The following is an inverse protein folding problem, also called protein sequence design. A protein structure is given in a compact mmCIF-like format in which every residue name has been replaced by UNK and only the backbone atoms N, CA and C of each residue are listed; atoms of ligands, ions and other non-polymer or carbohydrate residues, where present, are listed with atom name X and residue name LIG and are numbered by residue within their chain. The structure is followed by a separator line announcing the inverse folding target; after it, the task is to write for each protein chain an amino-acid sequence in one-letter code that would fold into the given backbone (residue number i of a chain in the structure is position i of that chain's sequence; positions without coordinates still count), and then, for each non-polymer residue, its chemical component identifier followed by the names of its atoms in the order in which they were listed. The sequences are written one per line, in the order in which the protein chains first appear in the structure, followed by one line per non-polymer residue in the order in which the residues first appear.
data_IF_937732606830
#
_entry.id   IF_937732606830
#
_cell.length_a   1.000
_cell.length_b   1.000
_cell.length_c   1.000
_cell.angle_alpha   90.00
_cell.angle_beta   90.00
_cell.angle_gamma   90.00
#
_symmetry.space_group_name_H-M   'P 1'
#
loop_
_entity.id
_entity.type
_entity.pdbx_description
1 polymer ?
#
# COMPACT_ATOMS: atom_id res chain seq x y z
N UNK A 1 53.67 -54.70 -14.25
CA UNK A 1 55.48 -54.68 -13.99
C UNK A 1 54.95 -52.90 -13.02
N UNK A 2 55.94 -53.34 -12.12
CA UNK A 2 57.29 -52.85 -11.67
C UNK A 2 58.10 -52.10 -12.57
N UNK A 3 58.88 -51.25 -11.92
CA UNK A 3 59.10 -50.09 -10.37
C UNK A 3 59.08 -48.92 -10.54
N UNK A 4 59.72 -47.92 -9.98
CA UNK A 4 60.61 -48.15 -8.38
C UNK A 4 60.12 -46.77 -7.91
N UNK A 5 60.87 -47.12 -6.29
CA UNK A 5 60.81 -45.50 -5.23
C UNK A 5 62.07 -45.46 -4.72
N UNK A 6 62.92 -44.85 -3.87
CA UNK A 6 62.70 -44.60 -2.72
C UNK A 6 62.78 -43.14 -2.21
N UNK A 7 61.86 -42.73 -0.89
CA UNK A 7 62.57 -42.24 0.38
C UNK A 7 64.03 -41.60 0.79
N UNK A 8 63.85 -40.78 1.59
CA UNK A 8 63.32 -40.32 2.84
C UNK A 8 63.08 -38.97 3.25
N UNK A 9 62.59 -38.51 4.65
CA UNK A 9 62.70 -39.19 6.15
C UNK A 9 61.79 -37.78 6.42
N UNK A 10 61.02 -37.85 8.22
CA UNK A 10 60.86 -36.81 9.06
C UNK A 10 62.31 -36.68 10.09
N UNK A 11 62.13 -35.66 10.93
CA UNK A 11 61.10 -35.91 12.30
C UNK A 11 60.74 -34.82 12.83
N UNK A 12 59.61 -35.02 13.87
CA UNK A 12 59.38 -33.97 14.72
C UNK A 12 60.12 -33.60 15.82
N UNK A 13 59.38 -32.96 16.55
CA UNK A 13 60.12 -32.68 17.89
C UNK A 13 58.66 -31.30 18.93
N UNK A 14 58.73 -32.12 19.93
CA UNK A 14 57.59 -31.36 20.68
C UNK A 14 58.21 -30.33 22.10
N UNK A 15 57.98 -29.69 22.28
CA UNK A 15 58.03 -29.13 23.80
C UNK A 15 56.86 -27.85 24.30
N UNK A 16 56.47 -28.44 25.15
CA UNK A 16 55.43 -27.69 25.61
C UNK A 16 55.75 -26.48 26.36
N UNK A 17 55.14 -25.22 26.32
CA UNK A 17 55.15 -24.30 27.40
C UNK A 17 54.07 -23.54 26.99
N UNK A 18 53.47 -22.99 28.03
CA UNK A 18 52.57 -22.42 28.63
C UNK A 18 52.82 -21.57 29.33
N UNK A 19 52.40 -20.34 28.62
CA UNK A 19 52.88 -18.71 30.01
C UNK A 19 51.18 -17.47 28.97
N UNK A 20 50.46 -17.42 30.18
CA UNK A 20 49.40 -16.63 29.56
C UNK A 20 49.58 -15.02 29.89
N UNK A 21 49.12 -14.11 28.98
CA UNK A 21 48.90 -12.66 29.35
C UNK A 21 48.57 -12.35 27.97
N UNK A 22 47.21 -11.55 27.70
CA UNK A 22 46.54 -10.60 26.74
C UNK A 22 45.11 -10.91 25.96
N UNK A 23 44.56 -10.18 26.79
CA UNK A 23 43.03 -9.59 26.45
C UNK A 23 43.48 -8.54 25.59
N UNK A 24 42.59 -8.81 24.73
CA UNK A 24 42.23 -7.37 23.15
C UNK A 24 41.41 -8.64 22.75
N UNK A 25 39.96 -7.87 23.50
CA UNK A 25 38.35 -7.79 22.82
C UNK A 25 38.60 -6.97 21.66
N UNK A 26 38.78 -6.94 20.45
CA UNK A 26 38.61 -6.10 18.99
C UNK A 26 37.19 -5.98 18.80
N UNK A 27 36.33 -4.62 19.69
CA UNK A 27 35.45 -4.36 19.46
C UNK A 27 35.17 -3.97 18.05
N UNK A 28 34.31 -4.64 17.40
CA UNK A 28 33.57 -4.35 16.68
C UNK A 28 32.06 -4.49 16.68
N UNK A 29 31.72 -3.32 17.44
CA UNK A 29 29.97 -3.59 17.92
C UNK A 29 29.59 -3.19 16.82
N UNK A 30 27.85 -3.42 16.92
CA UNK A 30 26.55 -2.90 15.78
C UNK A 30 26.94 -1.37 15.96
N UNK A 31 26.73 -0.59 14.87
CA UNK A 31 26.23 0.75 15.06
C UNK A 31 25.28 0.83 15.88
N UNK A 32 24.89 2.07 16.54
CA UNK A 32 24.01 2.68 17.49
C UNK A 32 22.76 2.79 17.24
N UNK A 33 22.68 2.50 16.15
CA UNK A 33 21.05 2.48 15.04
C UNK A 33 20.25 1.04 15.36
N UNK A 34 21.19 -0.23 15.73
CA UNK A 34 20.33 -1.04 15.15
C UNK A 34 19.91 -1.75 16.57
N UNK A 35 20.59 -1.23 17.69
CA UNK A 35 19.63 -1.07 19.11
C UNK A 35 18.10 -0.89 19.65
N UNK A 36 18.12 0.78 19.09
CA UNK A 36 16.75 1.24 19.40
C UNK A 36 15.71 0.42 18.91
N UNK A 37 15.48 -0.24 18.37
CA UNK A 37 14.60 -0.41 17.24
C UNK A 37 13.97 -1.84 17.61
N UNK A 38 14.57 -2.74 18.62
CA UNK A 38 14.31 -3.83 19.07
C UNK A 38 14.00 -4.22 20.66
N UNK A 39 14.15 -2.83 21.26
CA UNK A 39 13.27 -2.87 22.66
C UNK A 39 12.07 -2.26 23.01
N UNK A 40 11.61 -2.14 21.24
CA UNK A 40 9.78 -1.45 22.01
C UNK A 40 8.85 -1.97 21.93
N UNK A 41 8.98 -3.76 22.30
CA UNK A 41 7.31 -4.73 22.13
C UNK A 41 7.82 -4.77 23.05
N UNK A 42 7.25 -4.29 24.64
CA UNK A 42 6.12 -4.71 25.80
C UNK A 42 5.44 -3.27 26.15
N UNK A 43 4.02 -3.92 26.37
CA UNK A 43 2.86 -3.07 27.04
C UNK A 43 3.14 -2.45 27.84
N UNK A 44 3.56 -1.51 28.24
CA UNK A 44 3.42 -0.71 29.57
C UNK A 44 2.13 0.38 30.03
N UNK A 45 1.33 -0.09 31.01
CA UNK A 45 -0.37 0.63 30.77
C UNK A 45 -0.48 2.20 31.03
N UNK A 46 -1.49 2.94 30.34
CA UNK A 46 -1.50 4.16 30.34
C UNK A 46 -2.89 4.10 30.53
N UNK A 47 -3.27 4.78 32.00
CA UNK A 47 -4.52 4.77 32.90
C UNK A 47 -4.43 5.53 34.21
N UNK A 48 -3.99 7.08 34.12
CA UNK A 48 -3.49 8.08 34.94
C UNK A 48 -4.01 9.67 34.71
N UNK A 49 -4.07 9.68 33.69
CA UNK A 49 -4.89 11.56 33.01
C UNK A 49 -5.58 11.53 32.23
N UNK A 50 -6.75 12.18 33.11
CA UNK A 50 -8.14 12.62 32.66
C UNK A 50 -9.32 12.44 33.85
N UNK A 51 -8.74 13.04 35.21
CA UNK A 51 -10.04 13.55 36.01
C UNK A 51 -10.01 15.11 36.41
N UNK A 52 -10.96 15.80 35.82
CA UNK A 52 -10.79 17.30 36.85
C UNK A 52 -12.11 17.79 35.73
N UNK A 53 -13.13 18.08 36.30
CA UNK A 53 -14.21 19.14 35.73
C UNK A 53 -15.36 18.40 36.30
N UNK A 54 -16.00 19.73 37.04
CA UNK A 54 -17.29 19.56 38.38
C UNK A 54 -18.46 19.17 37.53
N UNK A 55 -19.80 18.63 37.78
CA UNK A 55 -21.09 18.45 37.29
C UNK A 55 -21.72 19.53 37.25
N UNK A 56 -22.00 20.36 35.95
CA UNK A 56 -23.42 20.67 36.05
C UNK A 56 -24.25 19.91 36.48
N UNK A 57 -25.82 20.28 37.30
CA UNK A 57 -26.99 19.71 37.10
C UNK A 57 -28.07 19.68 35.76
N UNK A 58 -27.72 18.71 34.59
CA UNK A 58 -28.77 18.36 34.13
C UNK A 58 -29.37 17.03 34.32
N UNK A 59 -30.72 16.65 34.13
CA UNK A 59 -31.87 15.84 34.11
C UNK A 59 -30.70 14.75 33.60
N UNK A 60 -31.01 13.15 33.84
CA UNK A 60 -30.48 12.12 33.19
C UNK A 60 -31.32 11.61 32.19
N UNK A 61 -30.93 11.55 31.53
CA UNK A 61 -31.63 10.68 30.04
C UNK A 61 -31.56 9.19 30.33
N UNK A 62 -32.85 8.63 29.80
CA UNK A 62 -33.08 7.29 30.19
C UNK A 62 -32.08 6.02 29.76
N UNK A 63 -31.71 5.26 30.76
CA UNK A 63 -30.54 4.16 30.77
C UNK A 63 -30.54 3.29 29.15
N UNK A 64 -31.56 3.40 28.65
CA UNK A 64 -31.20 2.69 27.06
C UNK A 64 -30.75 3.40 26.06
N UNK A 65 -30.97 4.64 25.83
CA UNK A 65 -30.49 5.37 25.09
C UNK A 65 -28.93 5.71 24.99
N UNK A 66 -28.81 5.98 26.77
CA UNK A 66 -26.87 5.62 27.20
C UNK A 66 -26.40 4.86 26.34
N UNK A 67 -26.76 4.01 26.17
CA UNK A 67 -26.71 2.46 26.32
C UNK A 67 -26.58 1.90 24.62
N UNK A 68 -27.34 2.41 23.74
CA UNK A 68 -27.37 2.47 22.29
C UNK A 68 -26.37 3.65 21.99
N UNK A 69 -26.47 4.84 22.33
CA UNK A 69 -25.59 5.54 22.09
C UNK A 69 -23.83 4.98 22.02
N UNK A 70 -23.82 4.40 23.38
CA UNK A 70 -22.35 3.80 24.16
C UNK A 70 -21.84 2.92 22.79
N UNK A 71 -23.03 1.76 22.54
CA UNK A 71 -23.08 0.52 21.38
C UNK A 71 -22.73 1.30 19.95
N UNK A 72 -23.43 2.35 19.97
CA UNK A 72 -23.03 2.79 18.83
C UNK A 72 -21.83 3.67 18.69
N UNK A 73 -21.30 3.83 19.55
CA UNK A 73 -19.67 5.47 19.39
C UNK A 73 -18.63 3.93 20.03
N UNK A 74 -18.85 2.61 20.51
CA UNK A 74 -18.32 1.52 20.58
C UNK A 74 -17.96 1.11 19.25
N UNK A 75 -19.12 1.01 18.38
CA UNK A 75 -19.44 0.38 16.69
C UNK A 75 -18.58 1.21 15.87
N UNK A 76 -18.51 2.66 16.23
CA UNK A 76 -17.67 3.57 15.89
C UNK A 76 -16.33 3.75 15.95
N UNK A 77 -15.89 3.24 17.16
CA UNK A 77 -14.34 3.80 17.19
C UNK A 77 -13.34 2.05 18.01
N UNK A 78 -14.30 0.93 17.24
CA UNK A 78 -13.44 -0.37 17.15
C UNK A 78 -13.16 0.12 15.49
N UNK A 79 -12.19 0.43 15.74
CA UNK A 79 -11.77 1.02 14.25
C UNK A 79 -11.57 -0.57 12.97
N UNK A 80 -12.32 -0.11 12.34
CA UNK A 80 -12.69 -1.72 11.01
C UNK A 80 -10.92 -2.39 10.96
N UNK A 81 -10.98 -3.38 11.18
CA UNK A 81 -9.89 -4.11 10.26
C UNK A 81 -10.10 -4.67 9.52
N UNK A 82 -8.85 -4.13 8.10
CA UNK A 82 -9.02 -4.03 6.79
C UNK A 82 -8.25 -5.23 6.61
N UNK A 83 -8.30 -6.56 5.41
CA UNK A 83 -7.62 -7.12 4.79
C UNK A 83 -7.12 -6.95 3.99
N UNK A 84 -5.74 -6.77 3.61
CA UNK A 84 -5.19 -6.13 2.33
C UNK A 84 -4.44 -7.60 2.09
N UNK A 85 -4.87 -8.28 0.78
CA UNK A 85 -4.54 -9.59 0.22
C UNK A 85 -3.17 -9.19 -0.83
N UNK A 86 -2.27 -9.26 -0.87
CA UNK A 86 -0.52 -7.94 -1.19
C UNK A 86 -0.35 -9.27 -1.98
N UNK A 87 -0.07 -9.18 -3.75
CA UNK A 87 1.26 -10.07 -4.03
C UNK A 87 2.29 -8.99 -3.92
N UNK A 88 3.38 -9.50 -4.38
CA UNK A 88 4.46 -8.39 -4.28
C UNK A 88 5.55 -9.62 -5.04
N UNK A 89 6.14 -8.49 -6.72
CA UNK A 89 7.07 -8.60 -7.35
C UNK A 89 8.14 -8.11 -7.35
N UNK A 90 9.58 -8.56 -7.55
CA UNK A 90 10.93 -8.50 -7.15
C UNK A 90 11.62 -8.26 -8.53
N UNK A 91 11.62 -7.17 -9.00
CA UNK A 91 12.73 -6.62 -10.53
C UNK A 91 13.80 -7.38 -10.31
N UNK A 92 14.52 -7.80 -11.11
CA UNK A 92 15.67 -8.15 -11.72
C UNK A 92 16.86 -6.96 -11.45
N UNK A 93 17.00 -6.25 -11.17
CA UNK A 93 17.52 -5.48 -10.69
C UNK A 93 17.63 -5.27 -9.39
N UNK A 94 16.81 -5.57 -8.32
CA UNK A 94 16.64 -5.48 -7.19
C UNK A 94 17.34 -7.02 -6.60
N UNK A 95 16.88 -8.33 -7.26
CA UNK A 95 17.71 -9.04 -7.35
C UNK A 95 19.23 -9.12 -7.33
N UNK A 96 19.47 -8.55 -8.52
CA UNK A 96 21.26 -8.71 -8.39
C UNK A 96 21.75 -7.80 -7.52
N UNK A 97 21.38 -7.00 -6.66
CA UNK A 97 21.51 -5.60 -5.75
C UNK A 97 21.51 -6.37 -4.20
N UNK A 98 20.76 -7.61 -4.15
CA UNK A 98 20.64 -8.27 -2.80
C UNK A 98 21.02 -9.83 -2.63
N UNK A 99 21.12 -10.23 -3.75
CA UNK A 99 20.93 -11.54 -4.11
C UNK A 99 20.20 -12.67 -3.43
N UNK A 100 20.87 -13.55 -2.44
CA UNK A 100 20.28 -14.44 -1.56
C UNK A 100 20.21 -14.36 -0.46
N UNK A 101 20.24 -12.78 -0.31
CA UNK A 101 18.99 -11.85 0.99
C UNK A 101 17.84 -11.17 0.53
N UNK A 102 17.26 -11.21 -0.57
CA UNK A 102 16.55 -10.81 -1.70
C UNK A 102 14.95 -11.01 -1.00
N UNK A 103 14.81 -12.02 -0.77
CA UNK A 103 13.47 -12.16 -0.05
C UNK A 103 13.51 -12.00 1.53
N UNK A 104 14.21 -12.02 2.49
CA UNK A 104 14.55 -11.37 3.72
C UNK A 104 14.52 -9.90 3.30
N UNK A 105 15.18 -9.40 2.63
CA UNK A 105 14.89 -7.96 2.54
C UNK A 105 13.84 -6.95 2.14
N UNK A 106 13.23 -8.27 1.46
CA UNK A 106 12.00 -7.06 0.93
C UNK A 106 10.72 -7.60 2.17
N UNK A 107 10.75 -8.92 2.76
CA UNK A 107 9.91 -9.11 3.88
C UNK A 107 10.09 -7.89 5.06
N UNK A 108 11.64 -7.88 5.37
CA UNK A 108 11.76 -6.58 6.58
C UNK A 108 10.81 -5.37 6.37
N UNK A 109 11.35 -5.01 4.77
CA UNK A 109 10.35 -3.25 4.42
C UNK A 109 9.23 -3.90 4.68
N UNK A 110 8.49 -5.08 3.80
CA UNK A 110 6.94 -5.19 3.72
C UNK A 110 6.48 -5.11 5.76
N UNK A 111 7.10 -5.78 6.73
CA UNK A 111 7.01 -5.55 7.93
C UNK A 111 6.97 -4.10 8.11
N UNK A 112 7.96 -3.37 8.14
CA UNK A 112 7.80 -1.83 8.33
C UNK A 112 6.64 -1.41 7.75
N UNK A 113 6.19 -1.64 6.61
CA UNK A 113 5.26 -0.85 6.34
C UNK A 113 3.34 -1.17 6.75
N UNK A 114 3.76 -3.02 6.92
CA UNK A 114 2.39 -3.18 7.63
C UNK A 114 2.32 -3.05 9.19
N UNK A 115 3.18 -2.78 9.99
CA UNK A 115 3.33 -1.57 11.33
C UNK A 115 2.91 -0.02 10.71
N UNK A 116 3.52 0.42 9.99
CA UNK A 116 2.66 1.68 9.37
C UNK A 116 1.24 1.78 8.97
N UNK A 117 0.70 0.25 8.35
CA UNK A 117 -1.07 0.17 7.59
C UNK A 117 -1.65 0.00 8.81
N UNK A 118 -0.54 -0.67 10.55
CA UNK A 118 -1.58 -0.83 11.24
C UNK A 118 -1.51 0.27 12.42
N UNK A 119 -0.93 1.13 12.01
CA UNK A 119 -0.88 1.92 13.43
C UNK A 119 -2.28 2.86 13.56
N UNK A 120 -2.69 3.26 14.42
CA UNK A 120 -3.65 3.84 14.92
C UNK A 120 -3.84 5.81 14.72
N UNK A 121 -3.25 5.93 14.63
CA UNK A 121 -2.96 7.63 13.35
C UNK A 121 -3.75 7.16 12.36
N UNK A 122 -3.53 6.13 11.70
CA UNK A 122 -4.73 5.69 10.30
C UNK A 122 -6.31 5.98 10.53
N UNK A 123 -6.60 5.49 11.81
CA UNK A 123 -8.20 5.35 11.99
C UNK A 123 -8.82 3.91 11.50
N UNK A 124 -8.17 3.19 10.85
CA UNK A 124 -7.89 2.22 10.38
C UNK A 124 -7.34 0.59 10.99
N UNK A 125 -7.30 -0.04 11.05
CA UNK A 125 -6.07 -1.01 10.81
C UNK A 125 -5.76 -2.13 9.80
N UNK A 126 -4.86 -2.10 8.78
CA UNK A 126 -4.91 -2.98 7.97
C UNK A 126 -4.22 -4.15 7.96
N UNK A 127 -4.63 -5.56 8.43
CA UNK A 127 -3.95 -6.68 7.83
C UNK A 127 -3.41 -7.32 6.77
N UNK A 128 -2.52 -6.62 7.02
CA UNK A 128 -1.77 -7.13 5.32
C UNK A 128 -1.67 -8.64 5.20
N UNK A 129 -2.10 -9.30 3.98
CA UNK A 129 -1.59 -10.82 3.81
C UNK A 129 -0.75 -10.95 2.43
N UNK A 130 0.34 -11.44 2.50
CA UNK A 130 1.16 -11.91 2.13
C UNK A 130 0.80 -12.74 1.25
N UNK A 131 -0.12 -13.27 -0.12
CA UNK A 131 -0.41 -13.95 -1.20
C UNK A 131 0.47 -14.74 -1.38
N UNK A 132 1.39 -13.75 -2.02
CA UNK A 132 2.66 -14.36 -3.15
C UNK A 132 3.79 -13.63 -3.16
N UNK A 133 4.81 -13.81 -3.29
CA UNK A 133 5.99 -13.41 -4.10
C UNK A 133 6.52 -13.88 -4.46
N UNK A 134 6.80 -13.09 -5.93
CA UNK A 134 7.94 -13.04 -7.00
C UNK A 134 9.40 -12.24 -7.12
N UNK A 135 10.09 -13.64 -7.66
CA UNK A 135 11.32 -12.89 -7.14
C UNK A 135 11.86 -13.03 -9.16
N UNK A 136 12.04 -12.06 -9.91
CA UNK A 136 12.56 -11.94 -11.40
C UNK A 136 13.88 -11.88 -10.91
N UNK A 137 14.77 -13.03 -11.81
CA UNK A 137 15.97 -12.66 -11.69
C UNK A 137 16.34 -12.93 -13.23
N UNK A 138 15.67 -12.75 -14.21
CA UNK A 138 16.34 -12.25 -15.20
C UNK A 138 15.36 -11.32 -15.91
N UNK A 139 15.47 -10.50 -17.47
CA UNK A 139 14.84 -9.30 -17.43
C UNK A 139 13.58 -10.07 -18.62
N UNK A 140 13.45 -11.07 -19.24
CA UNK A 140 12.78 -11.50 -19.98
C UNK A 140 11.68 -11.89 -19.37
N UNK A 141 10.47 -11.62 -19.81
CA UNK A 141 8.97 -11.24 -19.13
C UNK A 141 8.73 -10.62 -18.25
N UNK A 142 9.75 -9.90 -17.42
CA UNK A 142 9.35 -8.98 -16.80
C UNK A 142 8.78 -8.01 -17.30
N UNK A 143 8.09 -6.48 -16.34
CA UNK A 143 7.22 -5.18 -17.12
C UNK A 143 8.81 -4.62 -17.22
N UNK A 144 8.40 -3.78 -17.76
CA UNK A 144 9.29 -2.56 -18.84
C UNK A 144 9.25 -1.22 -17.75
N UNK A 145 10.54 -1.13 -16.86
CA UNK A 145 10.53 0.08 -16.37
C UNK A 145 11.73 1.17 -16.93
N UNK A 146 10.73 2.35 -17.21
CA UNK A 146 11.74 3.47 -17.68
C UNK A 146 11.37 4.65 -17.16
N UNK A 147 12.60 5.70 -17.37
CA UNK A 147 12.26 6.99 -17.07
C UNK A 147 10.30 7.72 -17.18
N UNK A 148 9.77 7.80 -18.39
CA UNK A 148 8.50 7.75 -18.32
C UNK A 148 7.12 7.09 -17.04
N UNK A 149 7.43 7.69 -15.66
CA UNK A 149 6.57 6.70 -14.51
C UNK A 149 5.23 6.42 -15.33
N UNK A 150 5.10 6.85 -15.87
CA UNK A 150 3.08 6.47 -16.15
C UNK A 150 3.05 5.25 -17.17
N UNK A 151 4.10 5.17 -18.67
CA UNK A 151 4.81 3.93 -19.15
C UNK A 151 4.55 2.78 -18.05
N UNK A 152 5.81 3.30 -17.28
CA UNK A 152 6.25 2.22 -16.37
C UNK A 152 4.89 1.55 -15.57
N UNK A 153 4.19 2.81 -15.02
CA UNK A 153 2.84 2.08 -14.31
C UNK A 153 1.85 0.97 -15.10
N UNK A 154 1.78 1.39 -16.16
CA UNK A 154 1.04 1.01 -17.56
C UNK A 154 1.61 -0.28 -17.73
N UNK A 155 3.00 -0.79 -17.83
CA UNK A 155 3.57 -1.83 -17.80
C UNK A 155 3.43 -3.00 -16.71
N UNK A 156 3.47 -2.22 -15.69
CA UNK A 156 3.23 -3.38 -14.23
C UNK A 156 1.93 -3.60 -13.98
N UNK A 157 1.12 -2.74 -13.90
CA UNK A 157 -0.64 -3.04 -14.17
C UNK A 157 -1.23 -4.27 -15.24
N UNK A 158 -0.24 -3.98 -16.81
CA UNK A 158 -0.63 -4.68 -17.41
C UNK A 158 -0.05 -5.69 -17.52
N UNK A 159 1.06 -5.87 -17.30
CA UNK A 159 1.78 -7.59 -16.54
C UNK A 159 1.41 -8.20 -15.65
N UNK A 160 0.78 -7.04 -14.22
CA UNK A 160 0.25 -7.72 -12.98
C UNK A 160 -1.01 -8.78 -13.32
N UNK A 161 -1.90 -8.46 -14.05
CA UNK A 161 -3.19 -9.04 -14.84
C UNK A 161 -2.54 -10.83 -15.34
N UNK A 162 -1.30 -10.96 -15.67
CA UNK A 162 -1.38 -11.92 -16.37
C UNK A 162 -0.46 -12.91 -15.40
N UNK A 163 -0.31 -12.14 -14.22
CA UNK A 163 -0.06 -13.43 -12.83
C UNK A 163 -0.71 -13.24 -11.74
N UNK A 164 -1.80 -12.72 -12.01
CA UNK A 164 -2.91 -12.50 -10.32
C UNK A 164 -4.37 -12.63 -10.90
N UNK A 165 -4.94 -13.81 -10.76
CA UNK A 165 -6.27 -13.97 -11.11
C UNK A 165 -7.05 -13.01 -11.26
N UNK A 166 -8.39 -12.96 -11.95
CA UNK A 166 -9.46 -11.83 -11.52
C UNK A 166 -10.29 -12.19 -10.53
N UNK A 167 -10.61 -12.96 -10.09
CA UNK A 167 -11.63 -13.54 -9.76
C UNK A 167 -10.80 -13.76 -7.85
N UNK A 168 -11.78 -12.74 -7.17
CA UNK A 168 -11.55 -12.84 -5.51
C UNK A 168 -11.89 -13.57 -4.67
N UNK A 169 -12.42 -14.49 -5.20
CA UNK A 169 -12.31 -16.11 -4.82
C UNK A 169 -11.15 -17.01 -4.93
N UNK A 170 -10.91 -16.96 -5.71
CA UNK A 170 -9.15 -17.53 -6.15
C UNK A 170 -8.31 -17.46 -4.76
N UNK A 171 -7.69 -18.25 -3.83
CA UNK A 171 -6.88 -17.79 -3.26
C UNK A 171 -5.64 -17.57 -4.09
N UNK A 172 -5.20 -17.58 -4.84
CA UNK A 172 -4.25 -16.70 -5.56
C UNK A 172 -4.10 -15.03 -6.06
N UNK A 173 -5.30 -14.87 -5.94
CA UNK A 173 -6.01 -13.37 -6.12
C UNK A 173 -5.12 -12.65 -4.69
N UNK A 174 -5.00 -11.21 -5.37
CA UNK A 174 -4.21 -10.06 -4.51
C UNK A 174 -5.32 -8.61 -5.02
N UNK A 175 -5.58 -8.12 -3.89
CA UNK A 175 -6.10 -6.68 -4.05
C UNK A 175 -5.50 -5.78 -4.52
N UNK A 176 -3.73 -5.90 -4.19
CA UNK A 176 -3.06 -5.36 -4.89
C UNK A 176 -1.83 -6.06 -5.05
N UNK A 177 -1.16 -5.42 -6.00
CA UNK A 177 0.09 -5.56 -6.54
C UNK A 177 1.19 -4.77 -7.01
N UNK A 178 1.94 -5.03 -5.68
CA UNK A 178 3.81 -4.69 -5.78
C UNK A 178 4.63 -4.97 -6.28
N UNK A 179 5.49 -3.84 -7.17
CA UNK A 179 6.16 -4.12 -8.03
C UNK A 179 7.78 -3.17 -7.68
N UNK A 180 8.89 -4.08 -7.02
CA UNK A 180 9.82 -3.03 -6.45
C UNK A 180 11.03 -3.52 -7.55
N UNK A 181 11.45 -2.04 -7.61
CA UNK A 181 12.40 -2.07 -9.08
C UNK A 181 14.02 -1.06 -7.94
N UNK A 182 15.01 -1.46 -8.71
CA UNK A 182 15.97 -0.39 -8.24
C UNK A 182 16.30 1.01 -9.14
N UNK A 183 15.70 0.84 -10.32
CA UNK A 183 15.37 1.93 -11.12
C UNK A 183 15.07 3.04 -10.61
N UNK A 184 16.58 4.06 -10.80
CA UNK A 184 16.12 5.95 -10.42
C UNK A 184 14.78 6.51 -10.95
N UNK A 185 13.12 6.79 -10.15
CA UNK A 185 12.43 6.84 -10.63
C UNK A 185 12.45 8.39 -11.00
N UNK A 186 12.01 9.10 -11.56
CA UNK A 186 12.32 10.98 -12.15
C UNK A 186 10.80 11.07 -12.72
N UNK A 187 10.64 11.87 -12.06
CA UNK A 187 9.35 12.73 -12.59
C UNK A 187 9.46 13.39 -14.05
N UNK A 188 8.34 13.76 -14.64
CA UNK A 188 9.04 14.76 -16.36
C UNK A 188 9.61 15.91 -16.75
N UNK A 189 9.57 16.74 -15.24
CA UNK A 189 10.52 17.95 -14.99
C UNK A 189 12.35 17.48 -14.16
N UNK A 190 12.45 16.37 -14.24
CA UNK A 190 13.98 15.55 -14.15
C UNK A 190 13.95 15.45 -12.58
N UNK A 191 12.69 15.49 -12.02
CA UNK A 191 13.09 15.20 -10.26
C UNK A 191 12.94 13.51 -9.78
N UNK A 192 14.17 13.74 -9.46
CA UNK A 192 14.69 12.32 -9.05
C UNK A 192 14.23 11.64 -7.26
N UNK A 193 13.56 12.63 -6.70
CA UNK A 193 12.83 12.37 -5.58
C UNK A 193 11.52 11.58 -5.19
N UNK A 194 11.30 11.02 -6.32
CA UNK A 194 9.63 10.46 -6.30
C UNK A 194 10.14 8.89 -6.25
N UNK A 195 9.91 8.00 -5.55
CA UNK A 195 10.26 6.98 -5.07
C UNK A 195 9.30 5.48 -5.09
N UNK A 196 8.28 6.18 -5.84
CA UNK A 196 6.76 5.58 -6.44
C UNK A 196 6.12 5.64 -6.59
N UNK A 197 5.17 4.78 -7.53
CA UNK A 197 4.17 5.23 -7.83
C UNK A 197 3.10 4.41 -8.53
N UNK A 198 1.61 4.63 -8.18
CA UNK A 198 0.36 4.35 -8.35
C UNK A 198 -0.84 4.97 -8.98
N UNK A 199 -1.51 4.25 -8.79
CA UNK A 199 -3.28 5.10 -9.87
C UNK A 199 -3.84 5.21 -8.28
N UNK A 200 -3.94 6.76 -7.56
CA UNK A 200 -5.04 7.00 -6.96
C UNK A 200 -6.18 6.47 -6.44
N UNK A 201 -6.53 5.94 -5.55
CA UNK A 201 -7.82 4.56 -5.83
C UNK A 201 -7.74 3.92 -6.66
N UNK A 202 -7.03 3.27 -6.80
CA UNK A 202 -6.87 2.04 -7.57
C UNK A 202 -6.59 0.48 -7.07
N UNK A 203 -6.32 0.70 -5.83
CA UNK A 203 -6.80 -0.64 -4.79
C UNK A 203 -8.05 -1.76 -5.18
N UNK A 204 -8.96 -1.36 -5.98
CA UNK A 204 -10.30 -1.74 -6.18
C UNK A 204 -10.45 -1.72 -7.64
N UNK A 205 -9.56 -1.68 -8.62
CA UNK A 205 -9.81 -1.30 -10.05
C UNK A 205 -9.11 -2.99 -10.67
N UNK A 206 -10.14 -3.30 -11.67
CA UNK A 206 -9.53 -4.47 -12.62
C UNK A 206 -7.82 -3.97 -13.47
N UNK A 207 -7.88 -2.64 -13.62
CA UNK A 207 -6.60 -2.32 -14.42
C UNK A 207 -5.29 -1.85 -13.74
N UNK A 208 -6.15 -1.17 -12.64
CA UNK A 208 -5.10 -0.37 -11.59
C UNK A 208 -4.87 -0.56 -10.43
N UNK A 209 -5.61 -1.79 -10.17
CA UNK A 209 -4.79 -2.47 -8.27
C UNK A 209 -3.11 -2.61 -8.69
N UNK A 210 -2.00 -1.70 -8.67
CA UNK A 210 -0.79 -2.41 -9.27
C UNK A 210 -0.26 -0.91 -8.53
N UNK A 211 1.04 -0.89 -7.59
CA UNK A 211 2.11 0.07 -7.59
C UNK A 211 3.70 -0.46 -7.85
N UNK A 212 4.43 0.68 -8.26
CA UNK A 212 5.94 0.45 -8.23
C UNK A 212 6.26 1.39 -6.75
N UNK A 213 7.34 1.10 -6.41
CA UNK A 213 8.12 1.20 -5.58
C UNK A 213 9.63 1.10 -5.60
N UNK A 214 10.38 2.10 -6.07
CA UNK A 214 12.03 2.42 -5.84
C UNK A 214 12.75 1.57 -4.35
N UNK A 215 13.40 0.81 -4.82
CA UNK A 215 14.11 0.05 -3.35
C UNK A 215 15.41 1.59 -3.01
N UNK A 216 15.46 1.91 -2.03
CA UNK A 216 16.65 3.22 -1.67
C UNK A 216 16.78 2.36 -0.53
N UNK A 217 16.68 1.63 -0.09
CA UNK A 217 17.02 1.20 1.69
C UNK A 217 15.70 0.46 2.28
N UNK A 218 16.12 0.89 3.83
CA UNK A 218 14.77 0.36 4.80
C UNK A 218 13.93 1.37 4.96
N UNK A 219 13.98 2.57 4.13
CA UNK A 219 12.95 3.31 3.59
C UNK A 219 11.91 3.11 2.78
N UNK A 220 12.29 1.85 2.12
CA UNK A 220 11.43 1.08 1.30
C UNK A 220 9.89 1.10 1.69
N UNK A 221 10.32 0.39 3.13
CA UNK A 221 9.15 0.06 4.00
C UNK A 221 8.47 1.05 4.24
N UNK A 222 9.00 2.76 4.19
CA UNK A 222 7.69 3.96 4.55
C UNK A 222 7.25 3.87 2.90
N UNK A 223 7.87 4.19 2.11
CA UNK A 223 7.67 4.05 0.46
C UNK A 223 6.67 3.17 0.42
N UNK A 224 6.22 2.04 0.37
CA UNK A 224 5.11 1.11 0.10
C UNK A 224 3.85 1.40 1.06
N UNK A 225 4.26 2.08 2.32
CA UNK A 225 2.91 2.20 2.90
C UNK A 225 2.57 3.79 2.19
N UNK A 226 3.06 4.53 2.07
CA UNK A 226 2.72 5.86 1.19
C UNK A 226 2.05 5.47 0.11
N UNK A 227 2.77 4.29 -0.69
CA UNK A 227 1.98 4.15 -2.13
C UNK A 227 0.99 3.65 -1.58
N UNK A 228 0.70 2.81 -1.00
CA UNK A 228 -0.60 1.82 -0.76
C UNK A 228 -1.56 2.76 -0.15
N UNK A 229 -1.45 4.06 0.80
CA UNK A 229 -2.23 5.07 1.08
C UNK A 229 -2.45 5.74 -0.62
N UNK A 230 -1.78 6.01 -1.55
CA UNK A 230 -2.35 6.12 -2.93
C UNK A 230 -3.05 5.35 -3.52
N UNK A 231 -2.85 4.13 -3.41
CA UNK A 231 -3.96 3.19 -3.83
C UNK A 231 -5.63 3.48 -3.01
N UNK A 232 -5.97 3.90 -2.01
CA UNK A 232 -6.72 3.53 -1.11
C UNK A 232 -7.25 5.00 -1.44
N UNK A 233 -6.79 5.73 -2.02
CA UNK A 233 -7.22 7.23 -2.36
C UNK A 233 -6.73 8.60 -1.08
N UNK A 234 -6.30 8.23 -0.98
CA UNK A 234 -5.31 9.43 0.14
C UNK A 234 -4.86 10.11 -0.63
N UNK A 235 -4.83 11.55 -0.45
CA UNK A 235 -4.00 12.39 -1.56
C UNK A 235 -2.82 13.24 -0.37
N UNK A 236 -1.80 13.59 -1.01
CA UNK A 236 -0.72 13.99 0.06
C UNK A 236 -1.22 15.03 1.12
N UNK A 237 -0.17 15.30 2.23
CA UNK A 237 -0.73 16.08 3.10
C UNK A 237 -0.12 17.38 2.50
N UNK A 238 -0.09 18.79 3.30
CA UNK A 238 0.44 20.45 2.90
C UNK A 238 -0.71 21.18 1.98
N UNK A 239 -1.72 20.25 1.57
CA UNK A 239 -3.13 20.96 0.54
C UNK A 239 -3.46 22.38 1.46
N UNK A 240 -3.70 23.25 1.18
CA UNK A 240 -4.22 24.65 1.73
C UNK A 240 -5.15 24.52 2.63
N UNK A 241 -5.12 24.96 3.61
CA UNK A 241 -6.39 24.99 4.59
C UNK A 241 -6.75 23.41 5.00
N UNK A 242 -6.21 22.54 4.45
CA UNK A 242 -6.68 21.12 5.16
C UNK A 242 -6.29 21.12 6.39
N UNK A 243 -5.40 21.82 6.88
CA UNK A 243 -5.17 21.96 8.46
C UNK A 243 -3.90 20.67 8.65
N UNK A 244 -3.38 20.28 7.65
CA UNK A 244 -1.99 19.33 7.79
C UNK A 244 -1.16 19.62 7.11
N UNK A 245 0.21 19.81 7.44
CA UNK A 245 1.53 20.33 7.13
C UNK A 245 1.93 19.58 5.57
N UNK A 246 2.70 19.91 4.73
CA UNK A 246 3.46 19.31 4.05
C UNK A 246 4.44 17.83 4.31
N UNK A 247 4.62 18.24 5.36
CA UNK A 247 5.94 17.44 5.64
C UNK A 247 5.71 16.77 7.18
N UNK A 248 5.80 15.80 7.66
CA UNK A 248 5.69 15.42 9.00
C UNK A 248 5.25 14.27 9.20
N UNK A 249 4.63 13.29 8.13
CA UNK A 249 3.25 12.82 8.00
C UNK A 249 3.93 11.23 7.19
N UNK A 250 2.98 10.32 7.18
CA UNK A 250 3.52 9.06 6.11
C UNK A 250 2.90 9.57 4.68
N UNK A 251 1.90 10.69 4.42
CA UNK A 251 1.59 10.98 3.11
C UNK A 251 2.52 12.09 2.65
N UNK A 252 3.35 12.85 4.01
CA UNK A 252 3.91 14.04 3.36
C UNK A 252 4.16 13.76 1.85
N UNK A 253 4.31 15.36 1.46
CA UNK A 253 4.23 15.58 -0.12
C UNK A 253 6.04 15.86 -0.53
N UNK A 254 6.87 16.27 0.57
CA UNK A 254 8.66 15.78 0.51
C UNK A 254 9.39 15.22 0.64
N UNK A 255 8.58 13.88 0.42
CA UNK A 255 8.43 12.38 0.36
C UNK A 255 8.97 11.45 2.28
N UNK A 256 8.36 11.08 2.43
CA UNK A 256 8.31 10.31 3.89
C UNK A 256 9.19 9.82 4.02
N UNK A 257 10.55 10.81 4.92
CA UNK A 257 11.36 9.91 5.59
C UNK A 257 11.15 9.24 6.90
N UNK A 258 11.48 7.97 6.59
CA UNK A 258 11.81 7.04 8.19
C UNK A 258 12.28 7.85 9.42
N UNK A 259 11.19 8.19 10.60
CA UNK A 259 12.11 8.54 11.87
C UNK A 259 10.94 8.07 13.00
N UNK A 260 11.72 8.35 14.39
CA UNK A 260 11.10 7.54 15.22
C UNK A 260 9.09 7.94 15.04
N UNK A 261 8.85 7.19 15.75
CA UNK A 261 7.37 8.10 15.86
C UNK A 261 6.67 8.49 14.18
N UNK A 262 6.83 7.91 13.06
CA UNK A 262 6.91 8.15 12.42
C UNK A 262 4.89 7.91 12.13
N UNK A 263 4.23 8.91 11.84
CA UNK A 263 2.36 8.55 11.66
C UNK A 263 1.67 9.17 10.50
N UNK A 264 0.68 8.66 10.76
CA UNK A 264 -0.07 9.27 9.78
C UNK A 264 -1.18 10.29 10.14
N UNK A 265 -1.07 11.25 9.26
CA UNK A 265 -2.08 12.99 9.20
C UNK A 265 -3.26 12.81 9.88
N UNK A 266 -3.72 13.61 10.49
CA UNK A 266 -5.27 13.54 11.09
C UNK A 266 -6.28 13.76 9.43
N UNK A 267 -5.56 14.07 8.32
CA UNK A 267 -6.22 14.38 6.89
C UNK A 267 -6.46 12.67 6.64
N UNK A 268 -5.29 12.19 6.25
CA UNK A 268 -5.17 10.98 6.23
C UNK A 268 -6.04 10.05 6.43
N UNK A 269 -6.24 10.11 8.29
CA UNK A 269 -7.47 9.60 8.68
C UNK A 269 -8.66 9.77 8.14
N UNK A 270 -8.63 11.20 8.00
CA UNK A 270 -10.23 11.44 7.75
C UNK A 270 -10.74 11.02 6.29
N UNK A 271 -9.49 10.88 5.25
CA UNK A 271 -9.49 10.69 3.97
C UNK A 271 -10.12 9.36 4.22
N UNK A 272 -9.34 8.59 4.96
CA UNK A 272 -9.59 6.80 4.90
C UNK A 272 -11.10 6.72 5.35
N UNK A 273 -11.37 7.17 6.62
CA UNK A 273 -12.62 6.91 7.36
C UNK A 273 -13.79 7.59 6.37
N UNK A 274 -13.86 7.94 5.40
CA UNK A 274 -14.59 8.75 4.56
C UNK A 274 -14.90 8.16 3.41
N UNK A 275 -13.95 7.66 3.03
CA UNK A 275 -13.77 6.59 1.81
C UNK A 275 -14.40 5.18 2.39
N UNK A 276 -14.01 4.99 3.13
CA UNK A 276 -14.68 3.41 4.03
C UNK A 276 -15.94 3.83 4.54
N UNK A 277 -16.73 4.90 4.09
CA UNK A 277 -18.00 5.00 4.96
C UNK A 277 -19.14 4.55 3.93
N UNK A 278 -20.06 3.41 4.30
CA UNK A 278 -21.35 2.67 3.61
C UNK A 278 -22.26 4.36 2.74
N UNK A 279 -22.29 4.25 1.23
CA UNK A 279 -23.22 4.81 0.67
C UNK A 279 -24.57 4.64 1.54
N UNK A 280 -25.13 5.55 2.01
CA UNK A 280 -26.31 5.34 2.54
C UNK A 280 -27.05 5.02 1.13
N UNK A 281 -28.59 4.57 1.28
CA UNK A 281 -29.21 4.05 -0.09
C UNK A 281 -30.24 5.05 -0.73
N UNK A 282 -30.30 6.08 -0.31
CA UNK A 282 -31.33 7.42 -0.49
C UNK A 282 -30.39 8.42 -1.59
N UNK A 283 -29.28 7.90 -2.21
CA UNK A 283 -28.63 9.07 -3.13
C UNK A 283 -28.50 8.13 -4.80
N UNK A 284 -29.17 7.21 -5.13
CA UNK A 284 -29.72 7.10 -6.79
C UNK A 284 -31.27 7.91 -6.50
N UNK A 285 -30.81 9.03 -7.66
CA UNK A 285 -32.23 9.74 -8.40
C UNK A 285 -32.81 8.59 -9.14
N UNK A 286 -34.34 9.06 -8.85
CA UNK A 286 -35.56 7.83 -9.15
C UNK A 286 -34.98 8.67 -10.92
N UNK A 287 -34.60 7.96 -11.35
CA UNK A 287 -34.93 7.50 -13.12
C UNK A 287 -35.49 6.08 -13.45
N UNK A 288 -36.02 5.64 -12.80
CA UNK A 288 -36.63 4.22 -13.11
C UNK A 288 -38.32 4.57 -13.51
N UNK A 289 -38.26 5.68 -14.27
CA UNK A 289 -39.73 5.72 -14.37
C UNK A 289 -40.17 6.15 -16.18
N UNK A 290 -39.15 5.91 -16.90
CA UNK A 290 -39.44 6.37 -18.55
C UNK A 290 -39.15 4.97 -19.10
N UNK A 291 -39.51 3.44 -18.93
CA UNK A 291 -39.18 2.00 -19.24
C UNK A 291 -40.66 1.68 -19.33
N UNK A 292 -41.55 2.26 -19.23
CA UNK A 292 -42.90 1.57 -19.14
C UNK A 292 -44.57 2.12 -20.66
N UNK A 293 -43.90 2.80 -21.47
CA UNK A 293 -44.37 3.76 -22.95
C UNK A 293 -43.48 3.37 -23.86
N UNK A 294 -43.18 2.39 -25.17
CA UNK A 294 -44.41 2.32 -25.97
C UNK A 294 -44.42 1.07 -26.21
N UNK A 295 -45.57 0.38 -26.63
CA UNK A 295 -45.66 -1.21 -27.33
C UNK A 295 -46.83 -0.73 -28.37
N UNK A 296 -46.13 0.21 -29.42
CA UNK A 296 -47.08 -0.39 -30.33
C UNK A 296 -46.13 0.51 -31.94
N UNK A 297 -46.93 0.10 -32.93
CA UNK A 297 -46.53 0.71 -34.18
C UNK A 297 -45.22 0.14 -34.89
N UNK A 298 -45.45 -0.53 -35.27
CA UNK A 298 -45.37 -1.36 -36.96
C UNK A 298 -43.96 -0.86 -37.92
N UNK A 299 -42.94 -1.58 -38.37
CA UNK A 299 -42.54 -0.84 -39.39
C UNK A 299 -43.52 -0.25 -40.80
N UNK A 300 -42.45 0.96 -41.55
CA UNK A 300 -42.84 1.40 -42.43
C UNK A 300 -42.08 2.25 -43.43
N UNK A 301 -41.41 2.00 -44.34
CA UNK A 301 -40.48 2.20 -45.35
C UNK A 301 -39.94 3.67 -45.32
N UNK A 302 -38.58 3.69 -45.97
CA UNK A 302 -37.88 4.58 -46.02
C UNK A 302 -38.64 5.68 -47.64
N UNK A 303 -38.57 6.88 -47.94
CA UNK A 303 -37.43 7.50 -49.03
C UNK A 303 -36.12 7.82 -49.20
N UNK A 304 -35.61 8.50 -50.54
CA UNK A 304 -34.63 8.79 -51.32
C UNK A 304 -33.84 10.10 -50.58
N UNK A 305 -32.70 10.17 -50.75
CA UNK A 305 -31.76 11.37 -50.98
C UNK A 305 -32.14 13.09 -51.13
N UNK A 306 -30.82 13.79 -50.36
CA UNK A 306 -30.20 14.44 -50.76
C UNK A 306 -31.07 16.09 -51.58
N UNK A 307 -29.90 16.97 -51.50
CA UNK A 307 -29.17 17.82 -50.83
C UNK A 307 -29.00 19.08 -50.89
N UNK A 308 -28.17 19.58 -49.97
CA UNK A 308 -27.96 21.15 -49.59
C UNK A 308 -26.98 21.62 -48.98
N UNK A 309 -26.21 22.41 -49.10
CA UNK A 309 -25.07 22.96 -48.17
C UNK A 309 -25.24 24.04 -47.07
N UNK A 310 -24.24 24.79 -46.44
CA UNK A 310 -24.01 25.98 -45.61
C UNK A 310 -23.09 26.08 -44.39
N UNK A 311 -22.54 27.45 -44.67
CA UNK A 311 -21.32 28.07 -44.07
C UNK A 311 -21.27 27.82 -42.40
N UNK A 312 -20.43 27.30 -41.58
CA UNK A 312 -20.24 28.08 -40.51
C UNK A 312 -21.11 28.27 -39.12
N UNK A 313 -20.50 28.85 -38.12
CA UNK A 313 -19.33 29.00 -37.41
C UNK A 313 -18.85 28.22 -35.99
N UNK A 314 -17.75 28.16 -35.62
CA UNK A 314 -17.01 27.75 -34.66
C UNK A 314 -17.38 27.59 -33.15
N UNK A 315 -17.59 26.58 -32.28
CA UNK A 315 -18.24 26.32 -31.04
C UNK A 315 -16.95 26.24 -30.25
N UNK A 316 -17.09 26.75 -28.85
CA UNK A 316 -15.78 26.67 -28.24
C UNK A 316 -15.26 25.85 -26.99
N UNK A 317 -14.33 25.55 -27.33
CA UNK A 317 -14.13 24.04 -26.19
C UNK A 317 -14.56 24.13 -24.79
N UNK A 318 -15.03 23.20 -24.78
CA UNK A 318 -15.21 22.66 -23.17
C UNK A 318 -14.41 22.54 -22.59
N UNK A 319 -13.94 23.59 -21.37
CA UNK A 319 -12.55 23.07 -20.29
C UNK A 319 -12.93 21.95 -19.61
N UNK A 320 -11.86 21.12 -19.56
CA UNK A 320 -11.77 19.58 -18.59
C UNK A 320 -12.44 20.32 -16.74
N UNK A 321 -13.53 19.76 -16.82
CA UNK A 321 -14.14 19.85 -15.37
C UNK A 321 -13.46 18.73 -14.81
N UNK A 322 -12.70 18.73 -13.75
CA UNK A 322 -11.77 17.10 -12.86
C UNK A 322 -13.09 16.76 -12.84
N UNK A 323 -13.44 15.70 -12.83
CA UNK A 323 -14.45 14.80 -11.88
C UNK A 323 -14.09 14.73 -10.82
N UNK A 324 -14.36 15.62 -9.89
CA UNK A 324 -14.03 14.80 -8.41
C UNK A 324 -14.92 13.89 -7.31
N UNK A 325 -14.34 13.43 -6.98
CA UNK A 325 -14.71 12.37 -5.96
C UNK A 325 -15.17 10.65 -6.74
N UNK A 326 -14.08 10.51 -7.13
CA UNK A 326 -14.39 8.69 -7.39
C UNK A 326 -14.40 7.55 -6.46
N UNK A 327 -15.78 7.37 -5.76
CA UNK A 327 -15.71 6.65 -4.78
C UNK A 327 -15.26 5.29 -4.77
N UNK A 328 -14.78 4.78 -4.15
CA UNK A 328 -14.39 3.11 -4.60
C UNK A 328 -15.63 2.51 -5.03
N UNK A 329 -14.93 1.87 -6.30
CA UNK A 329 -15.83 1.01 -7.12
C UNK A 329 -15.98 -0.62 -6.22
N UNK A 330 -17.29 -1.07 -6.37
CA UNK A 330 -18.09 -2.13 -5.86
C UNK A 330 -17.38 -2.93 -6.96
N UNK A 331 -16.57 -4.06 -6.53
CA UNK A 331 -16.75 -5.29 -6.60
C UNK A 331 -15.47 -5.73 -5.07
N UNK A 332 -15.18 -4.47 -4.32
CA UNK A 332 -14.12 -4.63 -3.69
C UNK A 332 -14.27 -5.46 -2.79
N UNK A 333 -13.42 -6.88 -2.48
CA UNK A 333 -14.28 -7.51 -0.84
C UNK A 333 -13.28 -7.51 0.15
N UNK A 334 -12.21 -6.15 0.42
CA UNK A 334 -11.38 -5.61 1.27
C UNK A 334 -12.17 -5.48 2.51
N UNK A 335 -13.64 -5.48 2.53
CA UNK A 335 -14.70 -5.10 2.78
C UNK A 335 -15.32 -6.57 3.92
N UNK A 336 -15.24 -7.43 3.41
CA UNK A 336 -15.66 -8.82 3.81
C UNK A 336 -15.05 -8.79 5.88
N UNK A 337 -15.66 -9.69 6.99
CA UNK A 337 -15.11 -9.37 8.39
C UNK A 337 -14.45 -11.24 7.93
N UNK A 338 -13.57 -10.81 8.60
CA UNK A 338 -12.66 -12.47 8.44
C UNK A 338 -13.42 -13.99 8.89
N UNK A 339 -14.77 -13.81 8.96
CA UNK A 339 -15.44 -14.87 9.57
C UNK A 339 -15.84 -16.18 8.22
N UNK A 340 -15.61 -15.35 6.79
CA UNK A 340 -15.75 -16.14 5.79
C UNK A 340 -14.62 -16.73 4.78
N UNK A 341 -13.60 -16.62 5.68
CA UNK A 341 -12.56 -17.40 4.36
C UNK A 341 -11.58 -18.09 5.25
N UNK A 342 -11.37 -18.35 6.66
CA UNK A 342 -10.49 -19.49 7.22
C UNK A 342 -10.80 -20.25 7.72
N UNK A 343 -11.06 -21.31 7.01
CA UNK A 343 -10.73 -22.79 7.15
C UNK A 343 -9.03 -23.33 7.31
N UNK A 344 -8.56 -23.99 8.14
CA UNK A 344 -7.65 -24.21 8.48
C UNK A 344 -7.05 -25.36 7.52
N UNK A 345 -6.11 -25.43 6.88
CA UNK A 345 -4.80 -26.70 6.66
C UNK A 345 -3.37 -26.60 7.09
#
# INVERSE_FOLDING_TARGET
MRQRHPRARCPSLCVAGILACGFLLGCWGPSHFQQSFLQALEPQAVSSYLSSGAPLKGHPPSPGFQRQRQRQRQRRAAGSILHLELLVAVGPDVFQAHQEDTERYVLTNLNIGAELLRDPSLGAQFRVHLVKMVILTEPEGAPNITANLTSSLLSVCGWSRTINPEDDTDPGHADLVLYITRFDLELPDGNRQVRGVTQLGGACSLTWSCLITEDTGFDLGVTIAHEIGHSFGLEHDGAPGSGCGPSGHVMASDGAAPRAGLAWSPCSRRQLLSLLRPVPPLSLPLLATHLRADRSLSLGPSPELAPGGGLGPTTPVPTHKRPRFQTLPSPCTLLRPASSRCTPW
#
